data_IF_296858330364
#
_entry.id   IF_296858330364
#
_cell.length_a   1.000
_cell.length_b   1.000
_cell.length_c   1.000
_cell.angle_alpha   90.00
_cell.angle_beta   90.00
_cell.angle_gamma   90.00
#
_symmetry.space_group_name_H-M   'P 1'
#
loop_
_entity.id
_entity.type
_entity.pdbx_description
1 polymer ?
#
# COMPACT_ATOMS: atom_id res chain seq x y z
N UNK A 1 -7.54 27.51 2.59
CA UNK A 1 -6.95 27.12 3.75
C UNK A 1 -5.19 27.28 3.77
N UNK A 2 -5.26 26.98 4.83
CA UNK A 2 -3.44 27.66 5.09
C UNK A 2 -2.67 26.57 5.08
N UNK A 3 -0.97 26.27 5.01
CA UNK A 3 -0.01 25.60 4.93
C UNK A 3 0.28 24.42 6.01
N UNK A 4 -0.08 24.75 7.52
CA UNK A 4 -0.52 23.92 8.12
C UNK A 4 -1.32 22.97 8.46
N UNK A 5 -2.67 23.28 8.29
CA UNK A 5 -3.40 21.89 7.75
C UNK A 5 -3.07 21.35 6.92
N UNK A 6 -2.64 21.47 5.98
CA UNK A 6 -2.21 20.32 5.11
C UNK A 6 -1.23 19.30 5.31
N UNK A 7 -0.20 20.30 6.04
CA UNK A 7 1.04 19.27 6.72
C UNK A 7 0.42 18.33 7.64
N UNK A 8 -0.53 18.70 8.28
CA UNK A 8 -0.96 18.03 9.33
C UNK A 8 -1.85 17.40 9.29
N UNK A 9 -2.73 17.39 7.83
CA UNK A 9 -3.28 16.06 7.27
C UNK A 9 -2.17 15.31 6.61
N UNK A 10 -1.29 15.35 5.97
CA UNK A 10 -0.18 14.83 5.96
C UNK A 10 0.15 13.76 6.88
N UNK A 11 1.07 14.18 7.46
CA UNK A 11 1.37 13.30 8.88
C UNK A 11 0.61 11.98 9.19
N UNK A 12 -0.85 12.58 9.26
CA UNK A 12 -1.84 12.19 9.97
C UNK A 12 -2.46 10.77 9.28
N UNK A 13 -2.66 11.16 7.59
CA UNK A 13 -2.44 10.01 6.28
C UNK A 13 -1.20 8.86 6.41
N UNK A 14 0.47 9.76 6.70
CA UNK A 14 1.54 9.03 6.66
C UNK A 14 1.64 8.11 7.64
N UNK A 15 1.37 8.35 8.94
CA UNK A 15 0.51 7.70 9.95
C UNK A 15 -0.48 6.33 9.88
N UNK A 16 -1.15 6.66 8.99
CA UNK A 16 -2.10 5.35 8.50
C UNK A 16 -1.68 4.43 7.84
N UNK A 17 -0.89 4.99 6.82
CA UNK A 17 -0.16 4.17 6.00
C UNK A 17 0.92 3.35 6.67
N UNK A 18 1.53 3.84 7.17
CA UNK A 18 2.83 3.31 8.12
C UNK A 18 1.65 1.79 9.00
N UNK A 19 1.02 2.31 9.66
CA UNK A 19 0.71 1.30 10.27
C UNK A 19 0.08 0.02 9.38
N UNK A 20 -0.76 0.39 8.61
CA UNK A 20 -1.60 -0.33 7.32
C UNK A 20 -0.53 -1.24 6.83
N UNK A 21 0.60 -0.93 6.19
CA UNK A 21 1.39 -0.97 5.44
C UNK A 21 2.84 -1.97 6.09
N UNK A 22 2.99 -1.62 7.52
CA UNK A 22 4.11 -1.46 8.06
C UNK A 22 4.04 -2.47 8.93
N UNK A 23 2.91 -1.51 10.11
CA UNK A 23 3.28 -2.33 11.38
C UNK A 23 1.98 -3.82 11.26
N UNK A 24 0.81 -3.66 10.95
CA UNK A 24 -0.21 -4.77 10.70
C UNK A 24 0.55 -6.22 9.96
N UNK A 25 1.23 -5.35 8.96
CA UNK A 25 2.07 -6.82 8.21
C UNK A 25 3.26 -7.24 8.60
N UNK A 26 3.77 -6.32 9.53
CA UNK A 26 5.13 -7.15 10.20
C UNK A 26 4.58 -8.03 11.42
N UNK A 27 3.30 -7.43 12.22
CA UNK A 27 3.42 -7.69 12.98
C UNK A 27 2.50 -9.26 13.07
N UNK A 28 1.64 -9.38 12.02
CA UNK A 28 0.78 -10.60 11.04
C UNK A 28 2.52 -12.07 11.06
N UNK A 29 3.63 -11.49 9.97
CA UNK A 29 4.01 -12.69 9.84
C UNK A 29 5.26 -12.73 11.21
N UNK A 30 5.59 -12.10 11.93
CA UNK A 30 5.79 -12.25 13.13
C UNK A 30 5.10 -13.02 14.28
N UNK A 31 3.93 -13.07 14.15
CA UNK A 31 2.96 -13.84 15.10
C UNK A 31 2.58 -15.77 14.12
N UNK A 32 2.77 -15.28 12.87
CA UNK A 32 2.52 -16.87 12.24
C UNK A 32 3.77 -17.69 12.48
N UNK A 33 4.90 -16.87 12.33
CA UNK A 33 6.34 -17.42 12.70
C UNK A 33 6.96 -18.17 13.89
N UNK A 34 5.45 -17.81 15.25
CA UNK A 34 5.88 -18.48 16.08
C UNK A 34 4.27 -19.43 16.27
N UNK A 35 3.49 -19.07 15.59
CA UNK A 35 1.91 -19.82 16.19
C UNK A 35 2.64 -21.55 15.92
N UNK A 36 2.27 -22.42 16.71
CA UNK A 36 1.88 -24.04 16.68
C UNK A 36 0.57 -24.10 16.86
N UNK A 37 0.02 -24.47 15.92
CA UNK A 37 -1.67 -25.16 15.87
C UNK A 37 -1.70 -26.38 15.55
N UNK A 38 -2.54 -26.93 16.82
CA UNK A 38 -2.60 -28.61 16.95
C UNK A 38 -1.29 -29.57 17.03
N UNK A 39 -0.32 -28.75 17.69
CA UNK A 39 0.85 -29.42 17.55
C UNK A 39 1.72 -29.92 16.15
N UNK A 40 1.61 -29.04 15.08
CA UNK A 40 2.17 -28.97 13.92
C UNK A 40 2.74 -27.09 13.79
N UNK A 41 4.13 -27.43 13.84
CA UNK A 41 5.42 -26.11 14.24
C UNK A 41 5.16 -25.41 12.86
N UNK A 42 4.38 -24.10 12.88
CA UNK A 42 4.89 -23.55 11.47
C UNK A 42 5.79 -22.76 11.62
N UNK A 43 6.78 -23.34 10.83
CA UNK A 43 8.26 -22.66 10.60
C UNK A 43 8.47 -22.20 9.29
N UNK A 44 7.96 -20.64 9.27
CA UNK A 44 8.31 -20.08 8.30
C UNK A 44 10.41 -19.99 8.48
N UNK A 45 10.40 -20.15 7.14
CA UNK A 45 12.14 -20.43 7.15
C UNK A 45 12.57 -18.77 7.37
N UNK A 46 13.65 -18.38 8.11
CA UNK A 46 14.63 -17.60 8.62
C UNK A 46 15.00 -16.55 7.52
N UNK A 47 15.14 -16.96 6.01
CA UNK A 47 15.40 -16.73 5.35
C UNK A 47 14.31 -15.83 4.65
N UNK A 48 13.17 -16.73 4.35
CA UNK A 48 12.22 -16.23 3.61
C UNK A 48 11.38 -15.02 4.66
N UNK A 49 11.07 -15.22 6.32
CA UNK A 49 11.09 -14.21 7.22
C UNK A 49 11.45 -12.55 6.80
N UNK A 50 12.75 -12.87 6.68
CA UNK A 50 13.65 -11.30 6.75
C UNK A 50 13.39 -11.16 5.50
N UNK A 51 13.27 -11.96 4.21
CA UNK A 51 13.21 -11.33 2.77
C UNK A 51 11.69 -11.19 2.93
N UNK A 52 10.29 -11.09 3.60
CA UNK A 52 9.66 -10.78 3.74
C UNK A 52 9.19 -9.46 4.51
N UNK A 53 10.00 -8.96 5.46
CA UNK A 53 9.89 -8.15 6.01
C UNK A 53 11.01 -6.88 5.62
N UNK A 54 11.66 -7.48 4.93
CA UNK A 54 12.79 -6.44 3.89
C UNK A 54 12.04 -5.51 2.97
N UNK A 55 10.92 -6.56 1.96
CA UNK A 55 9.98 -5.57 1.18
C UNK A 55 8.90 -4.64 1.79
N UNK A 56 8.33 -5.42 3.31
CA UNK A 56 7.44 -4.76 3.70
C UNK A 56 7.64 -3.38 4.23
N UNK A 57 9.07 -2.93 4.48
CA UNK A 57 9.66 -2.04 5.15
C UNK A 57 10.33 -1.37 3.94
N UNK A 58 10.89 -1.98 3.29
CA UNK A 58 10.94 -0.70 1.93
C UNK A 58 10.19 -0.30 1.01
N UNK A 59 8.67 -1.02 0.52
CA UNK A 59 7.71 -0.40 0.11
C UNK A 59 6.85 0.41 1.01
N UNK A 60 6.76 -0.21 2.13
CA UNK A 60 5.72 0.22 3.29
C UNK A 60 6.72 1.95 3.68
N UNK A 61 7.83 2.22 3.61
CA UNK A 61 8.27 3.47 3.71
C UNK A 61 8.24 4.21 2.47
N UNK A 62 8.17 3.62 1.39
CA UNK A 62 7.54 4.32 -0.29
C UNK A 62 6.43 4.92 -0.02
N UNK A 63 5.57 3.80 0.01
CA UNK A 63 4.14 4.27 0.22
C UNK A 63 3.91 5.30 0.73
N UNK A 64 4.65 5.38 2.50
CA UNK A 64 4.04 6.43 3.49
C UNK A 64 4.41 7.76 2.90
N UNK A 65 5.75 7.84 2.41
CA UNK A 65 5.98 8.95 1.68
C UNK A 65 5.47 9.23 1.02
N UNK A 66 5.35 8.74 0.06
CA UNK A 66 4.26 8.95 -0.49
C UNK A 66 2.62 9.64 -0.74
N UNK A 67 2.14 9.28 0.14
CA UNK A 67 0.74 9.79 1.12
C UNK A 67 1.40 11.36 1.77
N UNK A 68 2.02 10.96 2.42
CA UNK A 68 2.35 12.20 2.76
C UNK A 68 2.29 13.56 2.07
N UNK A 69 3.15 13.21 0.76
CA UNK A 69 3.62 14.12 -0.22
C UNK A 69 1.77 14.22 -1.18
N UNK A 70 1.58 13.19 -1.15
CA UNK A 70 -0.16 13.38 -1.80
C UNK A 70 -1.31 14.29 -0.87
N UNK A 71 -1.00 13.68 0.17
CA UNK A 71 -2.32 14.06 1.23
C UNK A 71 -1.45 15.71 1.87
N UNK A 72 -0.78 16.06 2.00
CA UNK A 72 -0.21 18.04 1.87
C UNK A 72 -0.59 18.45 0.54
N UNK A 73 -0.83 18.05 -0.04
CA UNK A 73 -0.93 18.53 -1.52
C UNK A 73 -2.32 19.04 -1.47
N UNK A 74 -2.68 20.55 -2.26
CA UNK A 74 -3.90 21.29 -2.56
C UNK A 74 -4.57 20.23 -3.18
N UNK A 75 -5.84 20.36 -3.02
CA UNK A 75 -6.88 19.31 -3.47
C UNK A 75 -6.59 18.93 -5.23
N UNK A 76 -6.16 20.49 -5.84
CA UNK A 76 -6.51 20.20 -7.65
C UNK A 76 -5.03 20.77 -8.02
N UNK A 77 -4.08 20.51 -7.42
CA UNK A 77 -2.83 20.58 -8.21
C UNK A 77 -2.15 18.79 -8.85
N UNK A 78 -1.17 19.48 -9.77
CA UNK A 78 -0.63 18.16 -10.49
C UNK A 78 0.26 17.54 -9.66
N UNK A 79 0.84 18.01 -8.51
CA UNK A 79 1.30 17.57 -7.55
C UNK A 79 0.76 16.28 -6.92
N UNK A 80 -0.46 16.41 -6.51
CA UNK A 80 -1.69 15.74 -5.56
C UNK A 80 -1.82 14.45 -6.72
N UNK A 81 -2.36 15.10 -8.00
CA UNK A 81 -2.25 13.99 -8.75
C UNK A 81 -1.07 12.82 -9.23
N UNK A 82 -0.12 13.45 -9.20
CA UNK A 82 1.26 12.44 -9.80
C UNK A 82 1.40 12.05 -8.18
N UNK A 83 1.25 12.81 -7.45
CA UNK A 83 1.61 11.52 -6.13
C UNK A 83 0.74 10.49 -5.83
N UNK A 84 -0.31 10.30 -6.15
CA UNK A 84 -1.38 9.93 -6.09
C UNK A 84 -1.30 8.37 -6.84
N UNK A 85 -0.56 8.78 -8.25
CA UNK A 85 -0.84 7.69 -9.31
C UNK A 85 0.80 7.22 -8.89
N UNK A 86 1.91 7.93 -8.39
CA UNK A 86 2.90 7.39 -7.84
C UNK A 86 2.70 6.28 -6.48
N UNK A 87 1.60 6.66 -5.58
CA UNK A 87 1.05 6.00 -4.71
C UNK A 87 0.65 4.24 -4.77
N UNK A 88 0.03 4.48 -5.99
CA UNK A 88 -1.40 3.41 -6.91
C UNK A 88 -0.34 2.64 -7.00
N UNK A 89 1.05 2.83 -8.08
CA UNK A 89 2.14 2.36 -8.19
C UNK A 89 2.96 1.65 -7.65
N UNK A 90 3.44 2.20 -6.72
CA UNK A 90 3.90 1.77 -5.36
C UNK A 90 3.33 0.67 -4.31
N UNK A 91 1.95 0.66 -4.45
CA UNK A 91 1.21 -0.57 -3.94
C UNK A 91 0.92 -1.85 -4.60
N UNK A 92 1.04 -1.69 -6.39
CA UNK A 92 1.04 -2.64 -7.31
C UNK A 92 2.52 -3.78 -6.68
N UNK A 93 3.51 -2.52 -6.78
CA UNK A 93 5.05 -2.90 -6.54
C UNK A 93 5.33 -3.65 -4.96
N UNK A 94 4.40 -3.02 -4.04
CA UNK A 94 4.00 -3.79 -3.04
C UNK A 94 3.78 -5.45 -2.91
N UNK A 95 2.36 -5.47 -3.61
CA UNK A 95 1.74 -6.84 -3.71
C UNK A 95 2.23 -7.48 -4.33
N UNK A 96 3.30 -7.41 -5.75
CA UNK A 96 3.82 -8.01 -6.38
C UNK A 96 5.45 -8.62 -5.72
N UNK A 97 5.76 -7.92 -4.72
CA UNK A 97 6.87 -8.21 -4.09
C UNK A 97 7.20 -9.59 -3.10
N UNK A 98 5.27 -9.52 -2.50
CA UNK A 98 4.55 -10.63 -2.01
C UNK A 98 5.67 -12.05 -2.82
N UNK A 99 5.31 -12.08 -4.19
CA UNK A 99 5.63 -13.13 -5.18
C UNK A 99 7.22 -13.39 -5.16
N UNK A 100 7.81 -11.87 -5.15
CA UNK A 100 9.50 -12.38 -4.76
C UNK A 100 9.93 -12.81 -3.80
N UNK A 101 9.15 -12.29 -2.66
CA UNK A 101 9.88 -12.42 -0.74
C UNK A 101 9.18 -14.29 -0.99
N UNK A 102 8.53 -14.87 -1.63
CA UNK A 102 8.24 -16.47 -1.34
C UNK A 102 6.86 -16.57 -0.58
N UNK A 103 6.33 -15.42 0.18
CA UNK A 103 5.44 -15.68 0.64
C UNK A 103 3.75 -15.83 -0.04
N UNK A 104 4.02 -16.58 -1.10
CA UNK A 104 2.85 -16.91 -1.94
C UNK A 104 2.87 -18.41 -1.43
N UNK A 105 3.65 -19.09 -1.35
CA UNK A 105 3.51 -20.14 -1.04
C UNK A 105 3.61 -20.53 0.71
N UNK A 106 2.79 -20.96 1.39
CA UNK A 106 3.02 -21.27 3.07
C UNK A 106 3.24 -22.59 3.04
N UNK A 107 4.14 -23.08 3.55
CA UNK A 107 4.79 -24.27 3.71
C UNK A 107 4.40 -25.15 5.28
N UNK A 108 3.60 -25.94 5.51
CA UNK A 108 3.45 -26.35 6.70
C UNK A 108 3.85 -27.23 7.36
N UNK A 109 4.63 -27.69 7.78
CA UNK A 109 5.39 -28.89 7.91
C UNK A 109 4.97 -29.26 9.14
N UNK A 110 4.36 -30.98 8.88
CA UNK A 110 3.92 -31.69 10.05
C UNK A 110 4.62 -32.77 10.81
N UNK A 111 4.91 -32.20 11.71
CA UNK A 111 5.84 -32.64 13.39
C UNK A 111 5.06 -33.20 13.87
N UNK A 112 5.29 -34.70 13.84
CA UNK A 112 4.53 -34.77 14.90
C UNK A 112 5.75 -35.59 16.01
N UNK A 113 5.96 -35.61 17.25
CA UNK A 113 6.63 -35.95 18.11
C UNK A 113 8.14 -36.41 17.83
N UNK A 114 8.59 -37.05 16.71
CA UNK A 114 10.00 -37.01 16.26
C UNK A 114 9.98 -37.70 14.49
N UNK A 115 8.72 -37.74 14.04
CA UNK A 115 8.52 -37.99 12.76
C UNK A 115 7.74 -36.89 11.89
N UNK A 116 8.50 -36.99 10.27
CA UNK A 116 8.10 -35.74 9.76
C UNK A 116 7.23 -36.67 8.80
N UNK A 117 5.36 -36.00 9.03
CA UNK A 117 4.35 -36.87 8.47
C UNK A 117 3.81 -36.31 6.83
N UNK A 118 4.53 -35.52 6.64
CA UNK A 118 4.15 -34.66 5.40
C UNK A 118 4.10 -32.78 5.09
N UNK A 119 3.85 -32.43 4.46
CA UNK A 119 3.58 -31.13 4.12
C UNK A 119 2.56 -30.45 3.80
N UNK A 120 1.61 -29.37 4.37
CA UNK A 120 0.58 -28.96 3.72
C UNK A 120 1.11 -27.29 3.10
N UNK A 121 1.32 -27.03 1.95
CA UNK A 121 0.94 -26.06 1.35
C UNK A 121 -0.26 -25.02 0.68
N UNK A 122 -0.10 -23.72 1.52
CA UNK A 122 -1.48 -23.14 0.80
C UNK A 122 -0.37 -21.94 0.20
N UNK A 123 -1.43 -22.14 -1.47
CA UNK A 123 -0.86 -21.18 -2.23
C UNK A 123 -2.10 -20.03 -2.68
N UNK A 124 -1.12 -19.06 -2.37
CA UNK A 124 -1.99 -17.88 -2.40
C UNK A 124 -1.70 -16.68 -3.59
N UNK A 125 -0.89 -17.25 -4.63
CA UNK A 125 -0.78 -16.39 -5.82
C UNK A 125 -1.86 -16.33 -6.61
N UNK A 126 -3.12 -16.87 -6.40
CA UNK A 126 -4.66 -16.69 -7.17
C UNK A 126 -4.95 -15.43 -6.82
N UNK A 127 -5.03 -15.37 -5.32
CA UNK A 127 -5.24 -14.16 -4.19
C UNK A 127 -4.46 -12.86 -5.12
N UNK A 128 -2.91 -12.84 -4.70
CA UNK A 128 -1.91 -12.10 -5.13
C UNK A 128 -2.28 -11.53 -6.60
N UNK A 129 -2.65 -12.37 -7.56
CA UNK A 129 -3.26 -12.15 -8.80
C UNK A 129 -4.40 -11.50 -9.28
N UNK A 130 -5.38 -11.46 -8.34
CA UNK A 130 -6.70 -11.08 -8.06
C UNK A 130 -7.23 -9.19 -7.59
N UNK A 131 -5.96 -9.38 -6.60
CA UNK A 131 -4.96 -7.91 -6.01
C UNK A 131 -4.35 -7.10 -7.19
N UNK A 132 -4.16 -8.03 -7.54
CA UNK A 132 -3.12 -7.06 -8.94
C UNK A 132 -3.87 -6.54 -9.95
N UNK A 133 -5.20 -7.32 -10.60
CA UNK A 133 -6.08 -6.75 -11.23
C UNK A 133 -6.77 -5.99 -11.06
N UNK A 134 -7.09 -5.81 -9.54
CA UNK A 134 -7.89 -4.50 -8.81
C UNK A 134 -7.31 -3.36 -8.76
N UNK A 135 -6.01 -3.58 -8.65
CA UNK A 135 -4.96 -2.49 -8.48
C UNK A 135 -4.55 -1.76 -10.24
N UNK A 136 -4.62 -2.38 -10.94
CA UNK A 136 -4.19 -1.97 -12.80
C UNK A 136 -5.70 -1.75 -13.01
N UNK A 137 -6.84 -2.38 -12.52
CA UNK A 137 -7.89 -1.24 -13.14
C UNK A 137 -8.01 0.51 -12.09
N UNK A 138 -7.76 0.51 -11.28
CA UNK A 138 -7.36 1.40 -10.58
C UNK A 138 -6.70 2.31 -11.14
N UNK A 139 -5.43 2.28 -11.34
CA UNK A 139 -4.31 2.58 -12.33
C UNK A 139 -5.18 3.55 -13.59
N UNK A 140 -5.74 2.80 -14.66
CA UNK A 140 -6.51 3.31 -15.46
C UNK A 140 -7.42 4.80 -15.05
N UNK A 141 -8.12 4.63 -13.83
CA UNK A 141 -9.06 5.29 -13.62
C UNK A 141 -8.08 6.24 -13.47
N UNK A 142 -7.14 6.98 -12.68
CA UNK A 142 -6.68 7.08 -12.19
C UNK A 142 -5.71 7.90 -13.30
N UNK A 143 -5.65 7.75 -13.86
CA UNK A 143 -4.37 7.76 -15.51
C UNK A 143 -5.53 8.28 -16.11
N UNK A 144 -6.53 8.12 -16.50
CA UNK A 144 -8.22 8.75 -16.73
C UNK A 144 -8.24 10.46 -16.05
N UNK A 145 -8.33 10.36 -14.88
CA UNK A 145 -8.09 11.81 -13.83
C UNK A 145 -6.51 12.60 -14.10
N UNK A 146 -5.94 11.87 -14.23
CA UNK A 146 -4.46 12.96 -14.79
C UNK A 146 -4.93 13.04 -15.96
N UNK A 147 -4.98 12.72 -16.90
CA UNK A 147 -5.13 13.15 -18.42
C UNK A 147 -6.45 14.19 -18.64
N UNK A 148 -7.87 14.11 -18.21
CA UNK A 148 -8.56 15.05 -17.91
C UNK A 148 -8.13 16.43 -16.98
N UNK A 149 -7.27 16.19 -16.06
CA UNK A 149 -6.86 17.61 -15.58
C UNK A 149 -5.76 17.79 -16.31
N UNK A 150 -5.15 17.25 -17.06
CA UNK A 150 -3.99 18.09 -17.85
C UNK A 150 -4.75 18.68 -19.24
N UNK A 151 -5.60 18.30 -19.57
CA UNK A 151 -6.50 18.67 -21.02
C UNK A 151 -7.70 20.06 -20.14
N UNK A 152 -8.24 19.63 -19.09
CA UNK A 152 -9.19 20.68 -18.71
C UNK A 152 -8.50 21.46 -17.50
N UNK A 153 -7.19 21.66 -17.33
CA UNK A 153 -6.45 22.47 -16.79
C UNK A 153 -6.55 24.11 -16.84
N UNK A 154 -7.23 24.74 -17.89
CA UNK A 154 -7.73 25.92 -18.26
C UNK A 154 -9.08 26.13 -17.41
N UNK A 155 -10.06 25.70 -17.97
CA UNK A 155 -11.67 25.88 -16.86
C UNK A 155 -11.40 25.73 -15.70
N UNK A 156 -10.65 24.23 -15.02
CA UNK A 156 -10.08 24.19 -13.42
C UNK A 156 -9.64 25.81 -13.32
N UNK A 157 -8.88 26.06 -13.80
CA UNK A 157 -7.89 27.25 -13.00
C UNK A 157 -9.23 28.47 -12.99
N UNK A 158 -10.13 28.69 -13.96
CA UNK A 158 -10.77 29.76 -14.11
C UNK A 158 -12.10 29.42 -13.02
N UNK A 159 -12.66 28.81 -13.08
CA UNK A 159 -13.55 27.89 -11.49
C UNK A 159 -12.69 28.38 -10.61
N UNK A 160 -11.67 28.54 -10.36
CA UNK A 160 -10.76 28.90 -8.95
C UNK A 160 -11.04 30.25 -8.90
N UNK A 161 -10.37 30.85 -9.89
CA UNK A 161 -10.57 32.58 -9.65
C UNK A 161 -11.85 33.28 -9.29
N UNK A 162 -13.25 32.36 -10.26
CA UNK A 162 -14.54 32.88 -10.00
C UNK A 162 -15.31 32.47 -8.59
N UNK A 163 -14.52 31.51 -7.88
CA UNK A 163 -14.94 31.66 -6.64
C UNK A 163 -14.23 32.13 -5.57
N UNK A 164 -13.21 32.70 -5.99
CA UNK A 164 -12.51 33.65 -5.00
C UNK A 164 -13.30 35.15 -5.03
N UNK A 165 -13.36 35.56 -6.63
CA UNK A 165 -13.86 36.60 -6.55
C UNK A 165 -15.79 36.72 -5.78
N UNK A 166 -16.58 35.67 -6.11
CA UNK A 166 -17.72 35.79 -5.74
C UNK A 166 -18.42 35.21 -4.37
N UNK A 167 -16.95 35.91 -3.56
CA UNK A 167 -17.10 35.87 -2.24
C UNK A 167 -17.44 34.66 -1.25
N UNK A 168 -17.13 33.10 -1.92
CA UNK A 168 -17.24 31.86 -1.08
C UNK A 168 -16.32 31.75 -0.63
N UNK A 169 -15.62 31.83 1.17
CA UNK A 169 -14.83 31.35 1.50
C UNK A 169 -15.17 30.08 2.09
N UNK A 170 -14.41 29.54 1.12
CA UNK A 170 -14.51 27.88 1.28
C UNK A 170 -13.46 27.65 2.49
N UNK A 171 -14.56 27.68 4.11
CA UNK A 171 -13.80 27.39 5.29
C UNK A 171 -13.84 25.43 4.90
#
# INVERSE_FOLDING_TARGET
>A
MGWFPNILKGIIYMGVYITTTMVVPFLTFTWVKEIQVLGVAIVLEQFQYDRIIFWITAFGLLISASAFFNYSSPKQSIRKASFALIQILLNCLYIWSYKFSGATEVKFEIVFEVTNVGFIAIDVQNMVMLYMGVYFLTILLKGYDLIDFILNRDKIRQKRYKITEEGVDAS
#
